data_IF_256081698619
#
_entry.id   IF_256081698619
#
_cell.length_a   1.000
_cell.length_b   1.000
_cell.length_c   1.000
_cell.angle_alpha   90.00
_cell.angle_beta   90.00
_cell.angle_gamma   90.00
#
_symmetry.space_group_name_H-M   'P 1'
#
loop_
_entity.id
_entity.type
_entity.pdbx_description
1 polymer ?
#
# COMPACT_ATOMS: atom_id res chain seq x y z
N UNK A 1 -7.57 35.88 5.03
CA UNK A 1 -6.31 35.17 4.18
C UNK A 1 -7.32 34.38 2.83
N UNK A 2 -7.05 34.97 1.65
CA UNK A 2 -7.71 33.97 0.60
C UNK A 2 -7.13 32.70 0.41
N UNK A 3 -7.70 31.88 0.70
CA UNK A 3 -8.09 30.35 0.68
C UNK A 3 -7.45 30.17 -0.31
N UNK A 4 -6.11 28.90 -0.68
CA UNK A 4 -6.00 28.72 -2.48
C UNK A 4 -7.36 27.78 -3.23
N UNK A 5 -7.42 28.02 -4.05
CA UNK A 5 -8.65 27.19 -4.83
C UNK A 5 -9.05 25.39 -5.08
N UNK A 6 -7.32 24.88 -4.80
CA UNK A 6 -7.49 23.69 -4.29
C UNK A 6 -7.56 23.52 -3.40
N UNK A 7 -7.40 23.80 -2.32
CA UNK A 7 -7.77 23.70 -0.81
C UNK A 7 -9.00 23.60 -0.52
N UNK A 8 -10.06 24.51 -1.22
CA UNK A 8 -11.18 24.71 -1.39
C UNK A 8 -11.61 23.40 -1.48
N UNK A 9 -11.60 22.95 -3.07
CA UNK A 9 -11.76 21.92 -3.83
C UNK A 9 -11.84 20.59 -2.54
N UNK A 10 -10.51 20.40 -2.46
CA UNK A 10 -10.54 19.06 -1.35
C UNK A 10 -11.17 19.40 0.16
N UNK A 11 -11.20 20.31 0.72
CA UNK A 11 -12.19 20.60 1.75
C UNK A 11 -13.78 20.23 1.18
N UNK A 12 -14.05 20.90 0.55
CA UNK A 12 -15.50 20.41 0.12
C UNK A 12 -16.14 19.13 -0.07
N UNK A 13 -14.51 18.43 -0.91
CA UNK A 13 -14.87 17.00 -1.52
C UNK A 13 -15.44 16.25 -0.23
N UNK A 14 -14.16 16.31 0.81
CA UNK A 14 -14.35 15.59 1.90
C UNK A 14 -15.53 16.09 2.22
N UNK A 15 -16.01 17.16 2.45
CA UNK A 15 -17.25 17.66 3.26
C UNK A 15 -19.21 17.11 2.72
N UNK A 16 -18.29 16.68 1.44
CA UNK A 16 -19.62 15.88 0.92
C UNK A 16 -19.73 14.57 0.39
N UNK A 17 -18.29 14.22 0.81
CA UNK A 17 -18.49 12.50 1.36
C UNK A 17 -19.16 12.39 3.14
N UNK A 18 -18.62 13.42 3.83
CA UNK A 18 -19.18 12.89 5.10
C UNK A 18 -20.77 13.43 5.09
N UNK A 19 -21.10 14.33 4.08
CA UNK A 19 -22.46 14.77 4.45
C UNK A 19 -23.32 13.26 3.61
N UNK A 20 -22.62 12.72 2.71
CA UNK A 20 -23.49 11.53 2.36
C UNK A 20 -23.07 10.26 3.18
N UNK A 21 -22.45 10.48 3.69
CA UNK A 21 -22.12 9.22 4.68
C UNK A 21 -22.99 9.40 5.77
N UNK A 22 -23.25 10.22 6.40
CA UNK A 22 -24.29 10.55 7.32
C UNK A 22 -25.49 10.66 7.06
N UNK A 23 -25.89 11.10 5.83
CA UNK A 23 -27.13 11.06 5.14
C UNK A 23 -27.37 9.28 5.48
N UNK A 24 -26.67 9.03 4.97
CA UNK A 24 -26.79 7.47 4.81
C UNK A 24 -27.28 6.42 6.15
N UNK A 25 -26.31 6.82 7.28
CA UNK A 25 -26.81 6.70 8.67
C UNK A 25 -27.81 6.89 8.98
N UNK A 26 -28.10 8.32 9.06
CA UNK A 26 -29.81 8.65 9.30
C UNK A 26 -30.88 7.86 8.90
N UNK A 27 -30.49 8.06 7.11
CA UNK A 27 -31.76 7.32 6.53
C UNK A 27 -32.00 6.39 6.59
N UNK A 28 -31.44 5.03 7.05
CA UNK A 28 -31.46 3.14 7.12
C UNK A 28 -31.97 2.98 8.88
N UNK A 29 -33.11 2.51 9.19
CA UNK A 29 -33.58 2.11 10.47
C UNK A 29 -32.49 0.47 10.72
N UNK A 30 -32.14 0.35 9.64
CA UNK A 30 -31.55 -1.07 10.01
C UNK A 30 -29.85 -1.23 9.48
N UNK A 31 -29.10 -1.37 10.01
CA UNK A 31 -27.19 -1.32 9.78
C UNK A 31 -26.96 -2.69 9.09
N UNK A 32 -27.04 -2.73 8.26
CA UNK A 32 -26.69 -3.73 7.24
C UNK A 32 -24.95 -3.91 6.96
N UNK A 33 -24.79 -5.21 6.69
CA UNK A 33 -22.67 -5.61 6.54
C UNK A 33 -22.65 -4.71 5.21
N UNK A 34 -23.61 -4.01 4.20
CA UNK A 34 -23.19 -3.42 2.76
C UNK A 34 -22.78 -0.94 3.42
N UNK A 35 -23.81 -1.69 4.42
CA UNK A 35 -23.39 0.17 5.31
C UNK A 35 -22.05 0.26 6.07
N UNK A 36 -21.64 -0.80 6.67
CA UNK A 36 -20.49 -0.76 7.15
C UNK A 36 -19.25 -0.42 6.07
N UNK A 37 -19.87 -1.40 4.98
CA UNK A 37 -18.75 -1.33 4.04
C UNK A 37 -18.39 -0.28 3.00
N UNK A 38 -19.93 0.90 3.03
CA UNK A 38 -19.98 1.89 2.67
C UNK A 38 -19.50 3.28 3.32
N UNK A 39 -19.71 3.05 4.60
CA UNK A 39 -18.86 3.58 5.69
C UNK A 39 -17.49 3.67 5.86
N UNK A 40 -16.88 3.04 5.60
CA UNK A 40 -15.32 2.08 5.94
C UNK A 40 -14.87 2.61 4.16
N UNK A 41 -15.08 3.05 3.40
CA UNK A 41 -14.75 3.38 2.22
C UNK A 41 -15.12 5.04 2.13
N UNK A 42 -15.85 5.24 2.95
CA UNK A 42 -15.65 7.35 3.15
C UNK A 42 -14.81 7.67 4.21
N UNK A 43 -14.89 6.64 5.03
CA UNK A 43 -14.33 7.53 6.18
C UNK A 43 -12.51 7.32 5.70
N UNK A 44 -12.36 6.02 4.70
CA UNK A 44 -10.65 5.82 4.39
C UNK A 44 -10.55 6.98 3.69
N UNK A 45 -11.42 7.22 2.08
CA UNK A 45 -11.28 8.41 1.74
C UNK A 45 -10.94 9.82 2.14
N UNK A 46 -12.02 9.99 3.37
CA UNK A 46 -11.10 11.13 3.87
C UNK A 46 -10.49 11.17 4.60
N UNK A 47 -9.91 10.21 5.66
CA UNK A 47 -8.65 9.59 6.40
C UNK A 47 -7.26 10.39 5.25
N UNK A 48 -7.43 9.71 3.77
CA UNK A 48 -6.22 10.09 3.28
C UNK A 48 -6.32 11.54 2.51
N UNK A 49 -7.50 11.71 2.52
CA UNK A 49 -7.31 13.10 2.03
C UNK A 49 -6.75 14.10 3.32
N UNK A 50 -7.41 13.84 4.06
CA UNK A 50 -6.48 14.60 5.36
C UNK A 50 -4.77 14.52 5.92
N UNK A 51 -4.26 13.59 4.75
CA UNK A 51 -3.02 13.36 4.83
C UNK A 51 -2.43 12.13 6.05
N UNK A 52 -3.15 11.60 6.60
CA UNK A 52 -2.54 10.45 7.40
C UNK A 52 -1.92 9.38 6.45
N UNK A 53 -0.89 8.56 7.18
CA UNK A 53 -0.57 7.55 6.78
C UNK A 53 -0.87 6.65 6.11
N UNK A 54 -1.59 6.35 4.54
CA UNK A 54 -2.60 4.88 3.79
C UNK A 54 -2.44 4.48 4.62
N UNK A 55 -1.40 3.38 4.80
CA UNK A 55 -1.01 2.12 5.84
C UNK A 55 -1.79 2.34 7.07
N UNK A 56 -1.44 3.10 7.40
CA UNK A 56 -2.25 2.75 8.95
C UNK A 56 -3.48 2.81 8.52
N UNK A 57 -4.57 4.16 7.77
CA UNK A 57 -5.94 4.02 7.70
C UNK A 57 -6.13 3.34 7.61
N UNK A 58 -5.67 1.85 6.60
CA UNK A 58 -6.24 1.06 5.47
C UNK A 58 -6.18 -0.21 6.52
N UNK A 59 -5.02 -0.47 7.00
CA UNK A 59 -5.09 -1.21 8.48
C UNK A 59 -6.30 -1.28 10.04
N UNK A 60 -5.85 0.21 10.10
CA UNK A 60 -6.99 0.62 11.54
C UNK A 60 -8.17 0.47 10.82
N UNK A 61 -8.54 1.42 9.39
CA UNK A 61 -10.07 0.79 9.01
C UNK A 61 -10.81 0.06 9.09
N UNK A 62 -9.90 -1.16 8.34
CA UNK A 62 -10.22 -2.67 7.61
C UNK A 62 -10.20 -3.55 9.50
N UNK A 63 -9.35 -2.98 10.19
CA UNK A 63 -9.72 -3.78 11.47
C UNK A 63 -11.12 -2.88 11.84
N UNK A 64 -11.05 -1.99 12.22
CA UNK A 64 -12.48 -1.39 13.05
C UNK A 64 -13.56 -2.74 12.08
N UNK A 65 -13.83 -2.22 11.13
CA UNK A 65 -15.11 -2.57 10.04
C UNK A 65 -15.08 -3.94 10.29
N UNK A 66 -14.33 -4.53 10.22
CA UNK A 66 -14.10 -6.22 10.04
C UNK A 66 -14.77 -6.29 11.41
N UNK A 67 -14.49 -5.94 12.55
CA UNK A 67 -14.95 -6.29 13.99
C UNK A 67 -16.09 -5.82 14.27
N UNK A 68 -16.74 -4.28 13.94
CA UNK A 68 -18.06 -4.25 13.79
C UNK A 68 -18.92 -5.00 13.06
N UNK A 69 -18.71 -5.35 11.59
CA UNK A 69 -19.50 -6.29 10.41
C UNK A 69 -19.67 -7.85 11.23
N UNK A 70 -19.04 -8.06 12.10
CA UNK A 70 -19.00 -10.15 12.61
C UNK A 70 -19.96 -9.59 13.65
N UNK A 71 -19.44 -8.49 14.38
CA UNK A 71 -20.04 -8.15 15.83
C UNK A 71 -21.88 -8.10 15.25
N UNK A 72 -22.38 -7.10 14.52
CA UNK A 72 -23.38 -7.19 13.82
C UNK A 72 -24.02 -7.94 13.40
N UNK A 73 -23.26 -9.55 13.19
CA UNK A 73 -23.93 -10.86 11.81
C UNK A 73 -24.07 -11.56 13.49
N UNK A 74 -24.70 -11.57 14.42
CA UNK A 74 -25.30 -12.47 15.51
C UNK A 74 -24.13 -13.22 16.19
N UNK A 75 -22.79 -12.74 16.57
CA UNK A 75 -21.45 -13.22 17.23
C UNK A 75 -21.66 -12.32 18.82
N UNK A 76 -21.07 -13.01 19.38
CA UNK A 76 -20.43 -12.84 20.79
C UNK A 76 -18.99 -12.06 20.39
N UNK A 77 -18.92 -10.48 21.57
CA UNK A 77 -18.26 -9.78 21.13
C UNK A 77 -16.61 -10.81 21.11
N UNK A 78 -16.45 -11.87 22.06
CA UNK A 78 -15.42 -12.12 21.50
C UNK A 78 -14.91 -13.17 20.49
N UNK A 79 -16.02 -13.62 20.69
CA UNK A 79 -15.76 -14.03 18.39
C UNK A 79 -15.65 -13.43 17.30
N UNK A 80 -16.47 -12.20 17.45
CA UNK A 80 -15.79 -11.56 16.26
C UNK A 80 -14.30 -11.24 16.49
N UNK A 81 -14.19 -10.32 17.56
CA UNK A 81 -12.39 -10.16 18.07
C UNK A 81 -11.83 -10.97 17.88
N UNK A 82 -11.86 -12.78 17.85
CA UNK A 82 -10.97 -13.42 17.63
C UNK A 82 -11.32 -14.14 16.40
N UNK A 83 -12.15 -13.76 15.29
CA UNK A 83 -12.31 -13.64 13.87
C UNK A 83 -11.36 -12.62 13.53
N UNK A 84 -11.51 -11.65 13.84
CA UNK A 84 -11.02 -10.41 13.51
C UNK A 84 -9.31 -10.12 13.09
N UNK A 85 -9.04 -10.84 14.26
CA UNK A 85 -7.74 -10.70 14.96
C UNK A 85 -7.09 -12.12 13.92
N UNK A 86 -7.51 -13.40 14.11
CA UNK A 86 -7.03 -14.65 13.05
C UNK A 86 -7.00 -13.98 11.68
N UNK A 87 -7.99 -13.25 10.61
CA UNK A 87 -7.66 -12.46 9.74
C UNK A 87 -6.79 -11.60 9.47
N UNK A 88 -6.37 -10.68 10.62
CA UNK A 88 -5.65 -10.08 10.02
C UNK A 88 -4.02 -11.05 9.92
N UNK A 89 -4.22 -11.66 10.90
CA UNK A 89 -3.01 -12.37 11.62
C UNK A 89 -2.72 -13.49 9.76
N UNK A 90 -3.42 -13.84 9.44
CA UNK A 90 -3.38 -15.00 8.45
C UNK A 90 -3.32 -13.53 7.37
N UNK A 91 -3.56 -12.27 6.99
CA UNK A 91 -3.15 -11.16 6.15
C UNK A 91 -2.00 -10.76 6.59
N UNK A 92 -1.21 -11.08 7.55
CA UNK A 92 -0.22 -10.23 7.54
C UNK A 92 1.10 -11.83 7.18
N UNK A 93 0.91 -12.78 7.36
CA UNK A 93 1.44 -14.05 7.04
C UNK A 93 1.40 -14.18 5.61
N UNK A 94 -0.18 -13.80 4.66
CA UNK A 94 0.43 -14.01 3.09
C UNK A 94 1.29 -12.92 2.54
N UNK A 95 1.14 -11.84 3.25
CA UNK A 95 2.27 -10.47 2.52
C UNK A 95 3.65 -11.16 3.25
N UNK A 96 4.26 -11.76 4.36
CA UNK A 96 5.45 -12.37 4.54
C UNK A 96 5.87 -13.61 3.81
N UNK A 97 4.93 -14.11 2.88
CA UNK A 97 5.26 -15.13 2.14
C UNK A 97 5.29 -14.54 1.44
N UNK A 98 5.04 -13.93 0.51
CA UNK A 98 5.00 -13.30 -1.00
C UNK A 98 6.70 -13.26 -1.37
N UNK A 99 6.82 -14.13 -2.59
CA UNK A 99 7.97 -14.33 -3.04
C UNK A 99 8.57 -13.46 -3.54
N UNK A 100 7.96 -11.97 -3.94
CA UNK A 100 8.21 -10.58 -4.53
C UNK A 100 8.74 -9.69 -3.15
N UNK A 101 8.68 -10.09 -1.81
CA UNK A 101 9.20 -9.38 -0.86
C UNK A 101 10.79 -10.57 -0.61
N UNK A 102 10.97 -11.60 -0.72
CA UNK A 102 11.62 -12.49 -0.60
C UNK A 102 13.14 -12.03 -2.04
N UNK A 103 12.49 -11.37 -2.81
CA UNK A 103 13.10 -11.58 -3.66
C UNK A 103 14.18 -9.96 -3.33
N UNK A 104 13.65 -9.31 -2.79
CA UNK A 104 14.32 -7.67 -2.90
C UNK A 104 15.46 -8.09 -1.45
N UNK A 105 15.75 -9.01 -0.45
CA UNK A 105 17.31 -9.24 0.09
C UNK A 105 17.72 -9.78 -0.74
N UNK A 106 17.23 -11.51 -1.50
CA UNK A 106 18.36 -11.44 -2.42
C UNK A 106 18.47 -10.82 -3.44
N UNK A 107 18.29 -10.07 -4.40
CA UNK A 107 18.75 -8.74 -5.10
C UNK A 107 19.47 -8.34 -4.17
N UNK A 108 19.57 -7.39 -3.19
CA UNK A 108 20.58 -6.67 -2.61
C UNK A 108 21.78 -7.68 -2.71
N UNK A 109 21.64 -8.91 -1.79
CA UNK A 109 22.71 -9.85 -1.58
C UNK A 109 23.30 -10.07 -3.18
N UNK A 110 22.86 -10.47 -3.86
CA UNK A 110 23.68 -10.84 -5.74
C UNK A 110 24.14 -9.79 -6.04
N UNK A 111 23.77 -8.52 -5.83
CA UNK A 111 24.46 -6.78 -5.82
C UNK A 111 25.84 -6.83 -5.44
N UNK A 112 25.55 -6.94 -3.79
CA UNK A 112 26.82 -7.20 -2.74
C UNK A 112 27.96 -7.88 -2.99
N UNK A 113 27.76 -9.18 -3.43
CA UNK A 113 28.25 -10.44 -3.75
C UNK A 113 29.17 -9.87 -5.18
N UNK A 114 28.32 -9.29 -6.45
CA UNK A 114 28.91 -9.06 -7.56
C UNK A 114 29.94 -7.89 -7.26
N UNK A 115 29.65 -7.16 -6.63
CA UNK A 115 31.01 -6.08 -5.96
C UNK A 115 31.94 -6.62 -5.11
N UNK A 116 31.71 -7.18 -4.42
CA UNK A 116 32.42 -7.68 -3.57
C UNK A 116 33.70 -8.33 -4.42
N UNK A 117 32.92 -9.41 -5.39
CA UNK A 117 33.73 -10.39 -6.12
C UNK A 117 34.88 -9.77 -7.02
N UNK A 118 34.71 -8.19 -7.20
CA UNK A 118 34.75 -7.25 -8.26
C UNK A 118 34.37 -8.00 -10.20
N UNK A 119 33.02 -8.22 -9.85
CA UNK A 119 33.12 -8.96 -10.73
C UNK A 119 32.69 -8.17 -11.98
N UNK A 120 32.27 -7.09 -11.69
CA UNK A 120 31.73 -5.79 -12.72
C UNK A 120 33.44 -5.34 -13.36
N UNK A 121 34.42 -4.95 -12.00
CA UNK A 121 35.80 -4.22 -13.09
C UNK A 121 36.17 -5.41 -13.81
N UNK A 122 36.31 -6.79 -13.36
CA UNK A 122 36.63 -8.12 -14.30
C UNK A 122 35.85 -7.85 -15.60
N UNK A 123 34.36 -7.74 -15.88
CA UNK A 123 33.49 -8.15 -16.39
C UNK A 123 33.77 -6.83 -17.61
N UNK A 124 33.81 -5.34 -17.27
CA UNK A 124 34.55 -4.08 -17.93
C UNK A 124 35.43 -4.27 -19.00
N UNK A 125 36.62 -4.67 -17.99
CA UNK A 125 38.13 -5.39 -18.61
C UNK A 125 37.75 -6.05 -19.97
N UNK A 126 37.19 -7.06 -19.51
CA UNK A 126 36.53 -8.14 -20.69
C UNK A 126 36.09 -7.83 -21.99
N UNK A 127 35.21 -6.81 -21.29
CA UNK A 127 34.64 -6.30 -22.25
C UNK A 127 35.24 -5.31 -23.18
N UNK A 128 36.30 -4.32 -22.82
CA UNK A 128 36.87 -3.43 -23.59
C UNK A 128 38.14 -3.96 -24.37
N UNK A 129 38.58 -5.29 -23.76
CA UNK A 129 39.31 -6.08 -24.85
C UNK A 129 38.71 -6.95 -25.66
N UNK A 130 37.32 -7.23 -26.02
CA UNK A 130 36.79 -7.89 -26.94
C UNK A 130 36.41 -6.80 -27.82
N UNK A 131 35.60 -5.61 -27.54
CA UNK A 131 35.79 -4.44 -28.74
C UNK A 131 37.29 -3.41 -28.87
N UNK A 132 37.98 -4.62 -28.55
CA UNK A 132 39.55 -3.47 -28.86
C UNK A 132 39.33 -3.41 -30.26
N UNK A 133 38.96 -4.27 -31.25
CA UNK A 133 39.34 -3.94 -33.23
C UNK A 133 37.68 -3.14 -33.32
N UNK A 134 36.87 -2.47 -32.61
CA UNK A 134 35.76 -1.65 -33.10
C UNK A 134 36.62 -0.67 -33.33
N UNK A 135 36.17 0.22 -34.72
CA UNK A 135 37.17 1.83 -34.36
C UNK A 135 36.09 3.09 -33.59
N UNK A 136 36.45 3.40 -32.82
CA UNK A 136 34.88 4.40 -32.08
C UNK A 136 34.52 3.50 -30.37
N UNK A 137 35.28 2.82 -30.18
CA UNK A 137 34.91 1.70 -29.10
C UNK A 137 34.34 2.46 -27.75
N UNK A 138 35.42 4.02 -27.73
CA UNK A 138 35.19 4.34 -26.37
C UNK A 138 33.42 5.26 -26.18
N UNK A 139 33.16 5.33 -27.87
CA UNK A 139 31.58 5.77 -27.93
C UNK A 139 30.63 5.01 -27.87
N UNK A 140 30.84 3.77 -28.38
CA UNK A 140 29.67 2.67 -27.95
C UNK A 140 29.32 2.16 -26.45
N UNK A 141 31.30 1.96 -25.87
CA UNK A 141 30.85 1.98 -24.47
C UNK A 141 30.36 2.69 -23.56
N UNK A 142 29.57 4.08 -24.15
CA UNK A 142 29.41 4.84 -23.18
C UNK A 142 27.40 5.32 -23.54
N UNK A 143 27.48 4.29 -24.68
CA UNK A 143 25.38 4.28 -25.06
C UNK A 143 25.30 3.47 -24.65
N UNK A 144 25.54 2.07 -23.48
CA UNK A 144 24.78 0.91 -23.11
C UNK A 144 25.33 1.35 -22.01
#
# INVERSE_FOLDING_TARGET
MKIRKELWFGFSLMGLILAAALAMVLSVDTMTNGHYGLLMLSLVVVAIMLGFPTAFTLMGMGMLFAFFAYHSGDQTAGGAAQQTLDLMVQRAYSVMSNDVLISIPLFVFMGYLVERANLIEKLFRSLHLALARVPGSLGVATLV
#
